data_IF_107767581142
#
_entry.id   IF_107767581142
#
_cell.length_a   1.000
_cell.length_b   1.000
_cell.length_c   1.000
_cell.angle_alpha   90.00
_cell.angle_beta   90.00
_cell.angle_gamma   90.00
#
_symmetry.space_group_name_H-M   'P 1'
#
loop_
_entity.id
_entity.type
_entity.pdbx_description
1 polymer ?
#
# COMPACT_ATOMS: atom_id res chain seq x y z
N UNK A 1 23.24 17.49 38.78
CA UNK A 1 22.45 16.31 38.53
C UNK A 1 21.40 16.61 37.30
N UNK A 2 21.95 16.25 36.25
CA UNK A 2 21.03 16.66 34.42
C UNK A 2 20.25 15.06 33.99
N UNK A 3 19.36 14.67 34.26
CA UNK A 3 19.03 14.07 33.87
C UNK A 3 18.35 14.23 32.55
N UNK A 4 18.87 13.80 31.44
CA UNK A 4 18.18 13.67 30.46
C UNK A 4 17.59 12.65 29.92
N UNK A 5 16.28 12.50 30.63
CA UNK A 5 15.16 10.94 29.88
C UNK A 5 15.06 11.27 29.00
N UNK A 6 15.51 10.96 27.71
CA UNK A 6 14.65 10.82 26.41
C UNK A 6 14.40 9.68 26.05
N UNK A 7 13.53 8.84 26.17
CA UNK A 7 13.32 7.16 25.98
C UNK A 7 12.08 7.29 25.04
N UNK A 8 11.39 8.57 24.97
CA UNK A 8 9.89 8.48 24.09
C UNK A 8 9.98 8.68 22.96
N UNK A 9 11.10 9.31 22.09
CA UNK A 9 10.88 9.87 20.71
C UNK A 9 11.04 8.26 19.76
N UNK A 10 12.06 7.81 20.31
CA UNK A 10 12.32 6.40 19.55
C UNK A 10 11.18 5.40 19.32
N UNK A 11 10.32 5.24 20.41
CA UNK A 11 9.15 3.93 20.35
C UNK A 11 8.01 4.81 19.82
N UNK A 12 7.88 5.88 19.49
CA UNK A 12 6.66 6.64 18.99
C UNK A 12 6.79 6.39 17.22
N UNK A 13 8.11 6.88 16.85
CA UNK A 13 8.75 6.63 15.80
C UNK A 13 8.68 5.30 15.10
N UNK A 14 9.35 4.57 16.12
CA UNK A 14 9.02 2.45 15.89
C UNK A 14 7.54 1.84 15.65
N UNK A 15 6.74 2.54 16.26
CA UNK A 15 5.52 2.40 16.27
C UNK A 15 4.90 3.03 14.98
N UNK A 16 4.79 3.62 14.00
CA UNK A 16 4.94 4.67 13.03
C UNK A 16 4.78 3.62 11.74
N UNK A 17 6.63 3.51 12.22
CA UNK A 17 6.57 1.91 11.00
C UNK A 17 6.09 0.68 10.99
N UNK A 18 5.77 0.60 12.11
CA UNK A 18 5.18 -0.90 11.81
C UNK A 18 3.87 -0.84 11.66
N UNK A 19 3.06 0.37 11.93
CA UNK A 19 1.30 0.96 11.30
C UNK A 19 1.73 0.63 9.59
N UNK A 20 3.03 1.43 9.28
CA UNK A 20 3.11 1.43 8.26
C UNK A 20 3.34 0.39 7.07
N UNK A 21 3.81 -0.70 7.83
CA UNK A 21 4.21 -2.07 7.43
C UNK A 21 3.09 -2.91 7.50
N UNK A 22 2.35 -3.12 8.28
CA UNK A 22 0.90 -3.53 8.41
C UNK A 22 0.25 -3.16 7.49
N UNK A 23 -0.09 -1.53 7.30
CA UNK A 23 -1.04 -0.98 6.00
C UNK A 23 -0.57 -1.65 5.00
N UNK A 24 0.65 -1.81 4.37
CA UNK A 24 1.61 -2.05 3.55
C UNK A 24 1.19 -3.90 2.74
N UNK A 25 0.93 -4.27 3.93
CA UNK A 25 0.84 -5.57 3.72
C UNK A 25 -0.67 -6.27 3.28
N UNK A 26 -1.79 -5.37 4.11
CA UNK A 26 -3.21 -5.77 3.59
C UNK A 26 -3.58 -5.70 2.37
N UNK A 27 -3.03 -4.49 1.54
CA UNK A 27 -2.78 -4.65 -0.30
C UNK A 27 -2.17 -5.77 -0.95
N UNK A 28 -0.91 -6.19 -0.32
CA UNK A 28 0.08 -7.16 -0.88
C UNK A 28 -1.16 -8.74 -0.42
N UNK A 29 -1.40 -8.94 0.66
CA UNK A 29 -2.12 -9.96 1.01
C UNK A 29 -3.32 -10.20 0.04
N UNK A 30 -3.94 -9.21 -0.40
CA UNK A 30 -5.26 -8.91 -0.67
C UNK A 30 -5.00 -9.42 -2.44
N UNK A 31 -3.35 -8.78 -3.05
CA UNK A 31 -3.19 -9.43 -4.44
C UNK A 31 -2.82 -10.85 -4.31
N UNK A 32 -2.13 -11.15 -3.41
CA UNK A 32 -1.72 -12.59 -3.48
C UNK A 32 -2.96 -13.86 -3.54
N UNK A 33 -3.96 -13.27 -2.46
CA UNK A 33 -5.15 -13.76 -2.83
C UNK A 33 -6.45 -13.86 -3.63
N UNK A 34 -5.83 -12.71 -4.77
CA UNK A 34 -6.56 -12.50 -5.79
C UNK A 34 -5.76 -13.67 -7.13
N UNK A 35 -4.90 -13.58 -6.71
CA UNK A 35 -3.62 -14.17 -7.77
C UNK A 35 -4.21 -15.39 -7.73
N UNK A 36 -3.79 -15.96 -6.27
CA UNK A 36 -4.20 -17.41 -5.90
C UNK A 36 -5.68 -18.00 -6.83
N UNK A 37 -6.66 -16.93 -6.56
CA UNK A 37 -8.06 -16.97 -6.54
C UNK A 37 -7.88 -17.43 -8.46
N UNK A 38 -7.52 -16.74 -9.14
CA UNK A 38 -7.64 -16.58 -10.44
C UNK A 38 -6.66 -17.80 -10.46
N UNK A 39 -5.80 -18.51 -10.36
CA UNK A 39 -4.87 -19.69 -10.70
C UNK A 39 -5.91 -20.87 -10.06
N UNK A 40 -6.78 -20.85 -8.84
CA UNK A 40 -7.45 -22.26 -9.02
C UNK A 40 -8.65 -22.27 -9.60
N UNK A 41 -9.06 -21.17 -10.15
CA UNK A 41 -10.24 -21.08 -11.60
C UNK A 41 -9.16 -21.44 -12.94
N UNK A 42 -7.88 -21.68 -13.23
CA UNK A 42 -7.30 -22.18 -14.11
C UNK A 42 -6.91 -20.74 -15.58
N UNK A 43 -6.85 -19.63 -14.84
CA UNK A 43 -6.28 -18.08 -15.11
C UNK A 43 -5.27 -17.34 -15.10
N UNK A 44 -4.60 -17.50 -16.12
CA UNK A 44 -3.04 -17.62 -16.26
C UNK A 44 -3.12 -15.78 -15.41
N UNK A 45 -3.74 -14.72 -15.62
CA UNK A 45 -4.01 -13.74 -15.06
C UNK A 45 -3.54 -13.60 -14.11
N UNK A 46 -3.66 -14.58 -13.09
CA UNK A 46 -3.41 -14.60 -11.60
C UNK A 46 -1.79 -14.40 -11.27
N UNK A 47 -1.16 -14.74 -12.13
CA UNK A 47 0.40 -14.36 -12.40
C UNK A 47 1.02 -12.94 -11.98
N UNK A 48 0.05 -11.76 -12.74
CA UNK A 48 0.21 -10.46 -12.63
C UNK A 48 -0.05 -9.76 -11.10
N UNK A 49 -0.78 -10.78 -10.27
CA UNK A 49 -0.76 -10.21 -9.08
C UNK A 49 0.46 -10.24 -8.29
N UNK A 50 1.71 -11.52 -8.94
CA UNK A 50 2.58 -11.64 -7.77
C UNK A 50 3.66 -10.30 -7.71
N UNK A 51 4.16 -9.71 -8.92
CA UNK A 51 5.22 -8.68 -9.06
C UNK A 51 4.87 -7.90 -8.33
N UNK A 52 3.27 -7.56 -8.15
CA UNK A 52 2.56 -5.77 -7.48
C UNK A 52 2.50 -6.31 -5.94
N UNK A 53 2.45 -7.38 -5.27
CA UNK A 53 2.69 -7.93 -4.63
C UNK A 53 4.22 -8.20 -3.59
N UNK A 54 5.04 -8.09 -4.56
CA UNK A 54 6.48 -8.29 -4.42
C UNK A 54 6.94 -6.55 -4.09
N UNK A 55 6.85 -6.00 -5.02
CA UNK A 55 6.81 -4.67 -5.02
C UNK A 55 6.25 -3.98 -3.60
N UNK A 56 5.14 -4.21 -3.27
CA UNK A 56 4.79 -3.77 -2.06
C UNK A 56 5.35 -4.01 -0.83
N UNK A 57 5.69 -5.52 -0.40
CA UNK A 57 6.69 -5.85 0.19
C UNK A 57 8.30 -5.75 0.13
N UNK A 58 8.62 -5.22 -0.89
CA UNK A 58 9.78 -5.05 -0.89
C UNK A 58 9.85 -3.10 -0.28
N UNK A 59 8.54 -2.51 -1.10
CA UNK A 59 8.60 -0.95 -0.15
C UNK A 59 8.52 -0.83 1.23
N UNK A 60 7.72 -2.03 1.86
CA UNK A 60 8.09 -2.32 3.21
C UNK A 60 9.11 -2.66 3.68
N UNK A 61 10.06 -3.14 3.17
CA UNK A 61 11.49 -4.06 3.76
C UNK A 61 12.16 -2.18 3.42
N UNK A 62 12.68 -1.74 1.85
CA UNK A 62 13.15 -0.73 1.72
C UNK A 62 12.92 0.44 2.82
N UNK A 63 11.48 0.41 3.42
CA UNK A 63 11.33 1.55 4.63
C UNK A 63 11.79 1.53 5.75
N UNK A 64 12.60 0.20 6.11
CA UNK A 64 13.33 -0.07 7.41
C UNK A 64 15.00 0.53 7.22
N UNK A 65 15.33 1.00 5.98
CA UNK A 65 16.49 1.83 6.07
C UNK A 65 16.53 3.01 5.24
N UNK A 66 15.40 3.65 4.38
CA UNK A 66 15.28 4.60 3.93
C UNK A 66 13.44 5.23 3.79
N UNK A 67 12.97 5.29 5.33
CA UNK A 67 11.93 5.29 5.22
C UNK A 67 11.39 6.88 5.03
N UNK A 68 12.38 8.13 4.45
CA UNK A 68 11.43 9.03 3.84
C UNK A 68 11.68 8.51 2.57
N UNK A 69 12.15 7.99 1.62
CA UNK A 69 12.22 7.80 0.17
C UNK A 69 11.22 7.02 -0.35
N UNK A 70 11.22 6.19 0.57
CA UNK A 70 9.86 4.99 0.53
C UNK A 70 8.52 5.28 0.74
N UNK A 71 8.61 6.42 2.07
CA UNK A 71 7.65 7.97 2.52
C UNK A 71 7.02 8.27 0.91
N UNK A 72 7.75 9.08 0.47
CA UNK A 72 7.47 9.86 -0.54
C UNK A 72 7.50 9.25 -1.87
N UNK A 73 7.94 8.47 -2.50
CA UNK A 73 7.31 6.98 -3.18
C UNK A 73 5.88 6.53 -3.12
N UNK A 74 5.15 6.07 -2.21
CA UNK A 74 4.31 5.88 -1.48
C UNK A 74 3.04 7.02 -1.98
N UNK A 75 3.67 8.27 -1.22
CA UNK A 75 2.71 9.21 -1.40
C UNK A 75 2.46 9.48 -2.82
N UNK A 76 3.44 9.76 -3.43
CA UNK A 76 3.41 10.18 -4.90
C UNK A 76 2.54 9.08 -6.07
N UNK A 77 2.94 7.51 -5.89
CA UNK A 77 2.99 6.90 -6.64
C UNK A 77 1.28 6.15 -6.74
N UNK A 78 1.01 5.81 -5.26
CA UNK A 78 -0.15 5.98 -4.72
C UNK A 78 -1.64 6.69 -5.25
N UNK A 79 -1.46 7.87 -5.60
CA UNK A 79 -2.77 8.46 -5.77
C UNK A 79 -2.20 8.47 -7.52
N UNK A 80 -1.13 8.10 -8.40
CA UNK A 80 -1.15 7.98 -9.78
C UNK A 80 -1.41 7.13 -10.24
N UNK A 81 -1.03 5.41 -9.69
CA UNK A 81 -1.74 4.42 -9.50
C UNK A 81 -3.21 4.14 -9.37
N UNK A 82 -4.00 4.71 -8.65
CA UNK A 82 -5.34 5.40 -8.33
C UNK A 82 -6.03 6.36 -9.62
N UNK A 83 -5.23 7.53 -9.97
CA UNK A 83 -6.02 8.08 -11.32
C UNK A 83 -6.30 7.00 -12.26
N UNK A 84 -4.88 6.49 -12.71
CA UNK A 84 -4.84 5.10 -13.57
C UNK A 84 -5.90 4.34 -13.68
N UNK A 85 -6.10 3.64 -12.64
CA UNK A 85 -6.80 2.16 -12.40
C UNK A 85 -8.47 3.17 -12.55
N UNK A 86 -8.80 4.22 -11.89
CA UNK A 86 -9.87 4.72 -11.83
C UNK A 86 -10.39 5.29 -13.65
N UNK A 87 -9.37 6.11 -14.34
CA UNK A 87 -9.61 5.51 -15.90
C UNK A 87 -9.91 4.36 -16.42
N UNK A 88 -9.17 3.80 -16.46
CA UNK A 88 -9.76 2.27 -16.54
C UNK A 88 -10.87 1.67 -16.49
N UNK A 89 -11.52 1.20 -14.91
CA UNK A 89 -12.41 1.37 -14.36
C UNK A 89 -13.52 1.93 -15.58
N UNK A 90 -13.27 2.98 -15.36
CA UNK A 90 -14.45 4.26 -16.04
C UNK A 90 -15.00 3.36 -17.77
N UNK A 91 -13.36 3.27 -18.36
CA UNK A 91 -13.84 3.14 -19.66
C UNK A 91 -14.26 1.66 -20.00
N UNK A 92 -13.79 0.34 -18.62
CA UNK A 92 -14.87 -0.99 -18.75
C UNK A 92 -16.11 -0.93 -18.04
N UNK A 93 -16.03 -0.03 -17.41
CA UNK A 93 -17.97 -0.34 -16.69
C UNK A 93 -19.04 -0.04 -18.14
N UNK A 94 -17.81 1.28 -18.76
CA UNK A 94 -19.05 2.13 -19.92
C UNK A 94 -19.41 0.51 -21.04
N UNK A 95 -18.54 -0.50 -21.29
CA UNK A 95 -18.56 -1.55 -22.01
C UNK A 95 -19.20 -2.90 -20.97
N UNK A 96 -18.95 -3.01 -19.96
CA UNK A 96 -20.00 -3.97 -19.10
C UNK A 96 -21.07 -4.03 -18.51
N UNK A 97 -21.10 -2.33 -18.80
CA UNK A 97 -23.29 -2.20 -17.99
C UNK A 97 -22.84 -2.03 -16.65
N UNK A 98 -24.50 -1.88 -16.40
CA UNK A 98 -24.24 -0.54 -14.87
C UNK A 98 -24.15 -1.91 -13.11
N UNK A 99 -22.90 -2.41 -13.53
CA UNK A 99 -22.34 -3.13 -12.14
C UNK A 99 -22.20 -2.32 -11.00
N UNK A 100 -22.21 -3.07 -10.06
CA UNK A 100 -22.11 -2.65 -8.23
C UNK A 100 -21.04 -1.83 -8.40
N UNK A 101 -21.38 -0.67 -8.10
CA UNK A 101 -19.85 0.46 -8.15
C UNK A 101 -19.28 0.19 -6.44
N UNK A 102 -19.87 -0.41 -5.91
CA UNK A 102 -19.47 -0.92 -4.04
C UNK A 102 -18.04 -1.81 -3.79
N UNK A 103 -18.02 -2.52 -4.52
CA UNK A 103 -16.53 -3.50 -5.00
C UNK A 103 -15.73 -2.78 -5.47
N UNK A 104 -15.67 -2.04 -6.33
CA UNK A 104 -14.58 -0.85 -7.03
C UNK A 104 -14.15 -0.22 -6.06
N UNK A 105 -15.28 0.35 -5.20
CA UNK A 105 -14.43 1.38 -4.26
C UNK A 105 -13.84 1.16 -3.32
N UNK A 106 -14.18 -0.32 -2.82
CA UNK A 106 -13.50 -1.43 -1.75
C UNK A 106 -12.19 -1.66 -2.46
N UNK A 107 -12.11 -2.24 -3.61
CA UNK A 107 -10.66 -2.43 -4.15
C UNK A 107 -9.99 -1.50 -4.18
N UNK A 108 -10.80 -0.20 -4.74
CA UNK A 108 -10.00 1.30 -4.92
C UNK A 108 -8.74 1.59 -2.97
N UNK A 109 -10.19 1.17 -2.19
CA UNK A 109 -9.52 1.69 -1.06
C UNK A 109 -8.53 0.94 -0.72
N UNK A 110 -8.54 -0.64 -0.77
CA UNK A 110 -7.32 -1.49 -0.17
C UNK A 110 -6.24 -1.30 -1.29
N UNK A 111 -5.90 -1.24 -2.66
CA UNK A 111 -5.16 -1.14 -2.98
C UNK A 111 -4.59 0.18 -3.32
N UNK A 112 -5.39 1.02 -3.08
CA UNK A 112 -4.48 2.65 -3.08
C UNK A 112 -4.22 3.56 -1.82
N UNK A 113 -5.33 3.42 -0.82
CA UNK A 113 -5.60 4.17 0.23
C UNK A 113 -4.69 4.10 1.38
N UNK A 114 -4.52 2.09 1.49
CA UNK A 114 -3.62 1.94 2.32
C UNK A 114 -2.14 2.28 1.85
N UNK A 115 -1.44 2.16 0.98
CA UNK A 115 -0.38 2.47 0.99
C UNK A 115 -0.09 4.04 0.63
N UNK A 116 -0.97 5.07 0.43
CA UNK A 116 -0.68 6.06 0.66
C UNK A 116 -0.74 6.70 2.27
N UNK A 117 -1.70 6.07 2.98
CA UNK A 117 -1.42 6.30 4.57
C UNK A 117 -0.32 5.87 5.02
N UNK A 118 0.45 4.27 4.45
CA UNK A 118 1.68 3.72 4.78
C UNK A 118 2.78 5.05 4.52
N UNK A 119 2.65 5.42 3.20
CA UNK A 119 3.56 6.50 3.12
C UNK A 119 3.94 7.42 3.78
N UNK A 120 2.34 8.29 4.16
CA UNK A 120 2.59 9.30 4.83
C UNK A 120 3.00 9.13 6.30
N UNK A 121 2.53 8.25 6.95
CA UNK A 121 3.33 7.07 8.25
C UNK A 121 4.82 7.56 8.22
N UNK A 122 5.40 7.12 6.96
CA UNK A 122 7.09 6.85 6.62
C UNK A 122 7.45 7.98 6.70
N UNK A 123 6.88 9.27 5.72
CA UNK A 123 7.49 10.77 5.81
C UNK A 123 7.48 10.87 7.84
N UNK A 124 6.00 10.78 8.18
CA UNK A 124 6.52 11.42 9.56
C UNK A 124 7.14 10.67 10.87
N UNK A 125 7.75 9.13 10.32
CA UNK A 125 8.23 8.32 11.22
C UNK A 125 9.93 9.09 10.98
N UNK A 126 9.74 9.71 9.97
CA UNK A 126 11.65 10.52 9.24
C UNK A 126 11.41 12.10 10.00
N UNK A 127 10.66 12.75 9.95
CA UNK A 127 10.93 13.65 10.70
C UNK A 127 10.78 13.78 12.12
N UNK A 128 10.39 12.69 13.14
CA UNK A 128 10.96 12.29 14.35
C UNK A 128 12.20 11.76 14.62
N UNK A 129 12.95 11.99 13.68
CA UNK A 129 14.32 11.53 14.19
C UNK A 129 15.92 12.98 13.87
#
# INVERSE_FOLDING_TARGET
MSTFHRPAQDSASSRLVWVALALLLVPAAALLALGVGEFMEGELSGAQHLPEAALLVALGAAAWWRRRLAGIVLVVVAPLLLIAWVSWVLIIREESGNDPVLPWLITAAILFLFPFLAGWLLLRASDTR
#
